data_IF_857386878017
#
_entry.id   IF_857386878017
#
_cell.length_a   1.000
_cell.length_b   1.000
_cell.length_c   1.000
_cell.angle_alpha   90.00
_cell.angle_beta   90.00
_cell.angle_gamma   90.00
#
_symmetry.space_group_name_H-M   'P 1'
#
loop_
_entity.id
_entity.type
_entity.pdbx_description
1 polymer ?
#
# COMPACT_ATOMS: atom_id res chain seq x y z
N UNK A 1 -1.76 3.72 26.59
CA UNK A 1 0.04 3.61 26.67
C UNK A 1 0.34 2.81 25.14
N UNK A 2 0.65 3.42 24.45
CA UNK A 2 0.90 3.50 22.98
C UNK A 2 2.13 2.57 22.93
N UNK A 3 2.65 1.70 22.01
CA UNK A 3 3.29 0.84 21.81
C UNK A 3 4.95 1.92 21.77
N UNK A 4 6.03 1.91 22.81
CA UNK A 4 6.67 2.84 22.64
C UNK A 4 7.93 2.81 21.41
N UNK A 5 7.85 1.75 20.56
CA UNK A 5 8.10 2.00 19.72
C UNK A 5 7.57 1.34 18.43
N UNK A 6 6.83 2.32 17.19
CA UNK A 6 6.10 2.27 16.11
C UNK A 6 6.24 0.77 15.29
N UNK A 7 7.92 1.16 15.13
CA UNK A 7 8.79 0.42 13.68
C UNK A 7 8.77 -0.72 14.46
N UNK A 8 9.18 -1.25 15.69
CA UNK A 8 9.36 -2.67 16.36
C UNK A 8 8.08 -3.43 15.97
N UNK A 9 7.06 -2.71 16.75
CA UNK A 9 5.89 -3.15 16.80
C UNK A 9 5.36 -4.10 15.26
N UNK A 10 5.66 -3.10 14.47
CA UNK A 10 5.65 -3.48 12.66
C UNK A 10 6.19 -4.57 12.35
N UNK A 11 7.55 -4.65 12.84
CA UNK A 11 8.08 -6.02 12.56
C UNK A 11 7.64 -7.05 13.41
N UNK A 12 7.39 -7.43 14.56
CA UNK A 12 6.63 -8.46 15.12
C UNK A 12 5.34 -8.57 14.37
N UNK A 13 4.62 -7.93 14.21
CA UNK A 13 3.30 -8.35 13.39
C UNK A 13 3.73 -8.80 11.99
N UNK A 14 4.70 -8.47 11.29
CA UNK A 14 4.37 -8.76 9.93
C UNK A 14 5.36 -9.97 9.90
N UNK A 15 6.34 -10.16 10.85
CA UNK A 15 7.27 -11.15 11.17
C UNK A 15 5.95 -12.63 11.32
N UNK A 16 5.40 -12.01 12.27
CA UNK A 16 4.04 -13.09 12.27
C UNK A 16 2.89 -13.53 11.01
N UNK A 17 2.85 -12.55 10.75
CA UNK A 17 2.45 -12.64 9.02
C UNK A 17 3.09 -13.63 7.98
N UNK A 18 4.21 -13.47 8.04
CA UNK A 18 5.05 -14.17 6.98
C UNK A 18 5.28 -15.45 7.74
N UNK A 19 5.25 -16.01 9.17
CA UNK A 19 5.65 -16.90 9.94
C UNK A 19 4.11 -17.91 9.27
N UNK A 20 3.10 -17.63 9.84
CA UNK A 20 2.04 -18.13 9.74
C UNK A 20 1.58 -18.53 8.04
N UNK A 21 2.59 -17.60 6.72
CA UNK A 21 2.50 -18.15 5.64
C UNK A 21 3.52 -19.09 5.05
N UNK A 22 4.59 -19.35 5.92
CA UNK A 22 5.68 -20.32 6.39
C UNK A 22 4.99 -21.94 6.73
N UNK A 23 4.12 -21.67 7.92
CA UNK A 23 3.44 -22.80 9.00
C UNK A 23 2.06 -23.81 7.91
N UNK A 24 1.10 -23.05 6.92
CA UNK A 24 0.66 -23.36 6.62
C UNK A 24 0.92 -24.53 5.38
N UNK A 25 1.20 -25.90 5.78
CA UNK A 25 0.63 -26.78 5.34
C UNK A 25 -0.20 -28.05 6.13
N UNK A 26 -0.67 -28.42 6.04
CA UNK A 26 -1.81 -29.65 6.39
C UNK A 26 -1.62 -30.55 5.51
N UNK A 27 -1.75 -31.91 5.07
CA UNK A 27 -2.02 -32.98 4.24
C UNK A 27 -3.53 -33.14 4.25
N UNK A 28 -4.30 -32.73 3.66
CA UNK A 28 -5.67 -33.32 3.70
C UNK A 28 -6.47 -32.97 2.49
N UNK A 29 -7.44 -33.66 2.40
CA UNK A 29 -7.71 -33.98 0.47
C UNK A 29 -8.34 -32.53 -0.52
N UNK A 30 -7.98 -32.58 -1.52
CA UNK A 30 -8.35 -30.48 -2.43
C UNK A 30 -10.10 -30.59 -2.21
N UNK A 31 -10.50 -31.54 -1.82
CA UNK A 31 -12.09 -31.15 -2.82
C UNK A 31 -13.15 -30.64 -1.27
N UNK A 32 -12.79 -30.32 0.00
CA UNK A 32 -13.44 -29.43 0.93
C UNK A 32 -13.22 -27.91 0.14
N UNK A 33 -11.75 -27.71 -0.10
CA UNK A 33 -11.78 -26.37 0.12
C UNK A 33 -11.88 -26.26 -1.08
N UNK A 34 -11.88 -26.78 -2.37
CA UNK A 34 -12.16 -26.84 -3.82
C UNK A 34 -13.69 -26.37 -3.76
N UNK A 35 -14.55 -27.27 -3.04
CA UNK A 35 -16.16 -27.29 -3.13
C UNK A 35 -16.53 -25.42 -1.90
N UNK A 36 -15.73 -25.35 -0.60
CA UNK A 36 -15.73 -24.30 -0.30
C UNK A 36 -15.47 -22.71 -1.32
N UNK A 37 -14.40 -23.12 -2.13
CA UNK A 37 -14.39 -21.86 -3.17
C UNK A 37 -15.31 -21.80 -4.02
N UNK A 38 -15.76 -23.57 -4.22
CA UNK A 38 -17.32 -23.34 -5.57
C UNK A 38 -18.34 -22.56 -4.73
N UNK A 39 -18.82 -22.54 -3.64
CA UNK A 39 -19.89 -22.04 -2.93
C UNK A 39 -19.08 -20.42 -3.44
N UNK A 40 -18.20 -20.09 -3.10
CA UNK A 40 -18.03 -18.85 -3.69
C UNK A 40 -17.65 -17.99 -4.98
N UNK A 41 -17.35 -19.18 -5.80
CA UNK A 41 -17.52 -19.06 -7.43
C UNK A 41 -18.89 -19.14 -8.08
N UNK A 42 -20.03 -18.49 -7.26
CA UNK A 42 -20.99 -16.87 -7.99
C UNK A 42 -19.66 -16.00 -8.12
N UNK A 43 -17.97 -16.13 -8.24
CA UNK A 43 -16.70 -15.62 -7.62
C UNK A 43 -17.11 -14.26 -7.96
N UNK A 44 -16.79 -13.84 -8.86
CA UNK A 44 -16.14 -12.83 -9.81
C UNK A 44 -17.31 -11.06 -9.34
N UNK A 45 -18.15 -11.24 -9.00
CA UNK A 45 -18.58 -9.90 -8.48
C UNK A 45 -19.19 -9.72 -6.95
N UNK A 46 -18.23 -11.35 -6.76
CA UNK A 46 -18.20 -11.01 -5.28
C UNK A 46 -16.93 -10.02 -4.69
N UNK A 47 -16.32 -10.71 -5.17
CA UNK A 47 -14.56 -10.34 -5.51
C UNK A 47 -14.40 -8.80 -5.36
N UNK A 48 -14.81 -8.52 -7.05
CA UNK A 48 -15.00 -7.17 -7.39
C UNK A 48 -16.09 -5.89 -6.53
N UNK A 49 -16.53 -6.83 -5.43
CA UNK A 49 -17.72 -5.93 -4.53
C UNK A 49 -16.68 -5.61 -3.21
N UNK A 50 -16.28 -7.37 -3.21
CA UNK A 50 -15.70 -6.61 -1.84
C UNK A 50 -14.37 -6.00 -1.80
N UNK A 51 -13.51 -6.00 -2.99
CA UNK A 51 -11.98 -4.96 -2.81
C UNK A 51 -13.08 -3.44 -2.99
N UNK A 52 -13.78 -3.83 -3.69
CA UNK A 52 -14.60 -2.32 -3.63
C UNK A 52 -14.70 -1.62 -2.25
N UNK A 53 -15.70 -2.34 -1.10
CA UNK A 53 -15.84 -2.46 -0.24
C UNK A 53 -14.59 -2.12 0.57
N UNK A 54 -13.62 -2.88 0.62
CA UNK A 54 -11.92 -3.01 0.89
C UNK A 54 -11.78 -1.02 0.99
N UNK A 55 -11.71 -0.45 -0.72
CA UNK A 55 -11.15 0.59 -0.55
C UNK A 55 -12.12 1.78 -0.16
N UNK A 56 -13.38 1.40 -0.30
CA UNK A 56 -14.00 2.46 0.26
C UNK A 56 -14.13 2.71 1.72
N UNK A 57 -13.60 2.30 2.24
CA UNK A 57 -12.91 2.04 4.41
C UNK A 57 -12.06 2.84 4.59
N UNK A 58 -11.06 3.40 3.51
CA UNK A 58 -9.31 4.03 3.75
C UNK A 58 -9.70 5.23 3.63
N UNK A 59 -8.45 6.12 3.75
CA UNK A 59 -7.89 7.49 3.11
C UNK A 59 -7.09 7.57 1.72
N UNK A 60 -8.14 6.21 1.06
CA UNK A 60 -7.28 6.23 -0.26
C UNK A 60 -7.83 7.63 -0.72
N UNK A 61 -7.06 7.92 -1.78
CA UNK A 61 -7.71 9.24 -2.85
C UNK A 61 -8.83 7.83 -3.91
N UNK A 62 -10.36 8.36 -4.13
CA UNK A 62 -10.89 7.75 -4.86
C UNK A 62 -10.61 7.19 -6.58
N UNK A 63 -9.84 8.33 -7.06
CA UNK A 63 -9.06 8.14 -8.09
C UNK A 63 -7.55 6.69 -8.11
N UNK A 64 -6.99 6.63 -6.95
CA UNK A 64 -6.10 5.59 -6.63
C UNK A 64 -6.68 4.50 -6.05
N UNK A 65 -7.99 4.46 -5.46
CA UNK A 65 -8.69 3.25 -5.58
C UNK A 65 -9.19 2.34 -6.78
N UNK A 66 -9.87 3.55 -7.24
CA UNK A 66 -10.37 3.15 -8.99
C UNK A 66 -9.40 2.33 -9.84
N UNK A 67 -8.03 2.93 -9.82
CA UNK A 67 -7.30 2.82 -10.55
C UNK A 67 -6.48 1.13 -10.60
N UNK A 68 -6.70 0.84 -8.87
CA UNK A 68 -5.96 -0.05 -8.15
C UNK A 68 -7.04 -1.18 -8.75
N UNK A 69 -8.38 -0.87 -7.76
CA UNK A 69 -9.14 -2.02 -8.55
C UNK A 69 -9.43 -2.51 -10.37
N UNK A 70 -8.86 -1.38 -11.06
CA UNK A 70 -8.32 -2.16 -12.55
C UNK A 70 -7.50 -2.66 -12.57
N UNK A 71 -6.31 -2.54 -12.13
CA UNK A 71 -5.41 -3.73 -12.20
C UNK A 71 -5.43 -5.15 -11.44
N UNK A 72 -6.21 -5.11 -10.52
CA UNK A 72 -6.27 -6.30 -9.37
C UNK A 72 -7.90 -7.42 -10.08
N UNK A 73 -8.52 -6.30 -10.71
CA UNK A 73 -9.75 -7.07 -11.17
C UNK A 73 -8.96 -7.88 -12.20
N UNK A 74 -9.89 -9.38 -12.09
CA UNK A 74 -9.68 -11.12 -12.57
C UNK A 74 -10.69 -10.64 -14.11
N UNK A 75 -10.33 -10.38 -15.14
CA UNK A 75 -11.18 -10.80 -16.11
C UNK A 75 -11.87 -11.43 -16.94
N UNK A 76 -10.95 -13.07 -17.14
CA UNK A 76 -11.45 -13.72 -17.71
C UNK A 76 -11.83 -15.40 -17.19
N UNK A 77 -11.74 -15.53 -15.89
CA UNK A 77 -12.40 -16.66 -15.25
C UNK A 77 -13.49 -16.38 -14.68
N UNK A 78 -14.51 -17.73 -14.97
CA UNK A 78 -15.53 -17.91 -14.00
C UNK A 78 -15.28 -18.15 -12.73
N UNK A 79 -13.78 -18.50 -12.20
CA UNK A 79 -13.96 -18.77 -10.41
C UNK A 79 -12.58 -18.04 -10.80
N UNK A 80 -12.31 -16.80 -9.39
CA UNK A 80 -11.26 -15.88 -9.34
C UNK A 80 -10.31 -16.92 -8.48
N UNK A 81 -8.82 -17.24 -9.32
CA UNK A 81 -8.14 -17.99 -8.25
C UNK A 81 -7.47 -17.57 -7.04
N UNK A 82 -7.69 -18.27 -6.61
CA UNK A 82 -7.45 -18.14 -4.53
C UNK A 82 -5.71 -17.47 -4.62
N UNK A 83 -4.91 -17.12 -5.66
CA UNK A 83 -3.54 -16.22 -5.36
C UNK A 83 -4.05 -14.70 -6.09
N UNK A 84 -5.33 -15.09 -7.15
CA UNK A 84 -5.23 -13.79 -7.76
C UNK A 84 -6.42 -12.57 -6.39
N UNK A 85 -7.67 -13.62 -6.03
CA UNK A 85 -8.06 -13.54 -5.01
C UNK A 85 -7.30 -12.50 -3.60
N UNK A 86 -6.16 -13.50 -3.04
CA UNK A 86 -5.15 -12.80 -2.05
C UNK A 86 -4.58 -11.93 -2.46
N UNK A 87 -3.93 -11.50 -3.43
CA UNK A 87 -3.12 -10.89 -4.28
C UNK A 87 -4.02 -9.18 -4.38
N UNK A 88 -5.14 -9.92 -4.50
CA UNK A 88 -6.18 -8.39 -4.71
C UNK A 88 -6.75 -7.56 -3.56
N UNK A 89 -6.78 -8.42 -2.66
CA UNK A 89 -7.25 -8.08 -0.81
C UNK A 89 -5.95 -7.84 -0.46
N UNK A 90 -4.78 -8.19 -0.50
CA UNK A 90 -4.14 -7.81 0.55
C UNK A 90 -3.36 -6.76 -0.64
N UNK A 91 -3.20 -5.88 -1.87
CA UNK A 91 -3.12 -4.86 -2.39
C UNK A 91 -4.08 -3.63 -2.41
N UNK A 92 -5.07 -4.11 -1.76
CA UNK A 92 -6.23 -3.08 -1.23
C UNK A 92 -5.81 -2.27 0.34
N UNK A 93 -5.46 -3.10 0.65
CA UNK A 93 -5.28 -3.09 2.30
C UNK A 93 -3.82 -2.84 2.57
N UNK A 94 -2.75 -3.17 1.72
CA UNK A 94 -1.56 -1.89 1.77
C UNK A 94 -2.00 -0.94 1.46
N UNK A 95 -2.73 -0.42 0.11
CA UNK A 95 -2.60 0.87 -0.30
C UNK A 95 -3.63 1.73 0.46
N UNK A 96 -3.94 1.05 1.83
CA UNK A 96 -5.30 1.46 2.61
C UNK A 96 -3.91 1.88 3.95
N UNK A 97 -3.06 1.42 4.04
CA UNK A 97 -2.25 1.88 5.16
C UNK A 97 -1.32 2.68 4.35
N UNK A 98 -0.68 2.41 3.36
CA UNK A 98 0.43 3.53 2.72
C UNK A 98 -0.81 5.11 2.56
N UNK A 99 -1.88 4.86 2.12
CA UNK A 99 -1.80 6.16 2.12
C UNK A 99 -2.26 6.77 3.43
N UNK A 100 -2.92 6.12 4.50
CA UNK A 100 -3.10 6.54 5.88
C UNK A 100 -1.66 7.09 6.13
N UNK A 101 -0.45 6.38 5.77
CA UNK A 101 0.82 6.52 6.39
C UNK A 101 1.58 7.91 5.65
N UNK A 102 1.22 7.98 4.58
CA UNK A 102 1.46 9.31 3.87
C UNK A 102 0.76 10.61 4.45
N UNK A 103 -0.17 10.02 4.86
CA UNK A 103 -1.10 11.41 5.48
C UNK A 103 -0.57 11.76 6.69
N UNK A 104 -0.04 10.71 7.26
CA UNK A 104 0.47 11.07 8.44
C UNK A 104 1.54 11.61 8.65
N UNK A 105 2.42 11.44 7.38
CA UNK A 105 3.98 12.49 7.53
C UNK A 105 3.36 13.71 6.26
N UNK A 106 2.39 13.74 5.84
CA UNK A 106 1.88 14.96 5.58
C UNK A 106 1.22 15.63 6.41
N UNK A 107 1.03 15.11 7.64
CA UNK A 107 0.53 16.23 8.95
C UNK A 107 1.55 16.75 9.77
N UNK A 108 2.83 15.78 9.44
CA UNK A 108 4.26 16.45 9.98
C UNK A 108 4.68 17.50 9.21
N UNK A 109 4.97 17.77 7.66
CA UNK A 109 5.28 18.52 7.23
C UNK A 109 4.60 19.96 7.48
N UNK A 110 3.27 19.80 7.77
CA UNK A 110 2.87 21.16 7.43
C UNK A 110 1.69 21.12 8.59
N UNK A 111 1.50 22.22 8.98
CA UNK A 111 0.63 23.03 10.24
C UNK A 111 -0.33 23.06 9.85
N UNK A 112 -1.41 22.63 8.95
CA UNK A 112 -2.48 23.09 8.47
C UNK A 112 -2.92 21.52 7.37
N UNK A 113 -3.38 22.21 6.40
CA UNK A 113 -4.28 21.69 4.99
C UNK A 113 -3.15 21.73 3.79
N UNK A 114 -1.56 22.67 3.78
CA UNK A 114 -0.56 22.90 3.01
C UNK A 114 0.32 23.05 3.49
N UNK A 115 1.43 22.20 3.09
CA UNK A 115 3.26 21.89 3.40
C UNK A 115 3.65 22.45 2.12
N UNK A 116 5.17 23.06 2.69
CA UNK A 116 5.99 23.20 1.35
C UNK A 116 6.13 22.43 0.74
N UNK A 117 5.97 22.44 -0.25
CA UNK A 117 5.96 21.93 -1.97
C UNK A 117 7.03 21.11 -1.84
N UNK A 118 8.57 21.78 -1.72
CA UNK A 118 9.64 21.67 -1.76
C UNK A 118 10.01 20.36 -0.51
N UNK A 119 9.54 20.39 0.40
CA UNK A 119 9.38 18.95 1.40
C UNK A 119 8.92 18.33 1.17
N UNK A 120 7.21 17.99 0.49
CA UNK A 120 6.72 17.12 0.21
C UNK A 120 7.33 16.78 -1.04
N UNK A 121 8.15 17.28 -1.86
CA UNK A 121 8.75 17.05 -2.93
C UNK A 121 9.76 16.26 -2.95
N UNK A 122 10.28 16.20 -1.78
CA UNK A 122 11.56 15.43 -1.29
C UNK A 122 11.04 14.20 -0.41
N UNK A 123 10.08 14.56 0.15
CA UNK A 123 9.02 12.86 1.03
C UNK A 123 9.04 11.94 -0.12
N UNK A 124 8.35 12.68 -1.26
CA UNK A 124 8.11 11.90 -2.52
C UNK A 124 8.70 11.10 -3.35
N UNK A 125 10.38 12.17 -3.42
CA UNK A 125 11.31 10.96 -3.92
C UNK A 125 12.25 10.14 -3.23
N UNK A 126 12.07 10.66 -1.83
CA UNK A 126 12.20 9.58 -0.79
C UNK A 126 11.54 7.97 -0.74
N UNK A 127 10.01 8.02 -1.02
CA UNK A 127 9.34 7.09 -1.37
C UNK A 127 9.02 6.46 -2.54
N UNK A 128 9.24 7.42 -3.58
CA UNK A 128 9.39 6.41 -4.86
C UNK A 128 10.97 5.55 -4.67
N UNK A 129 11.92 6.38 -4.07
CA UNK A 129 13.44 5.41 -4.34
C UNK A 129 13.25 4.28 -3.29
N UNK A 130 12.76 4.03 -2.62
CA UNK A 130 12.34 3.45 -1.00
C UNK A 130 11.39 2.18 -1.89
N UNK A 131 10.25 2.29 -2.96
CA UNK A 131 9.44 1.75 -3.56
C UNK A 131 10.20 1.39 -4.65
N UNK A 132 11.11 1.95 -5.42
CA UNK A 132 11.96 1.33 -6.62
C UNK A 132 13.04 0.33 -6.10
N UNK A 133 13.84 0.59 -5.50
CA UNK A 133 14.52 -0.64 -4.86
C UNK A 133 14.06 -1.95 -4.68
N UNK A 134 13.42 -2.10 -4.72
CA UNK A 134 12.96 -3.69 -4.63
C UNK A 134 12.30 -4.54 -6.63
N UNK A 135 13.46 -5.31 -6.79
CA UNK A 135 12.93 -6.50 -8.04
C UNK A 135 11.87 -7.45 -7.69
N UNK A 136 10.61 -6.70 -8.04
CA UNK A 136 9.58 -8.05 -7.81
C UNK A 136 8.06 -7.31 -7.10
N UNK A 137 7.40 -8.79 -7.50
CA UNK A 137 5.69 -8.61 -7.69
C UNK A 137 4.70 -8.74 -6.19
N UNK A 138 5.38 -8.99 -5.19
CA UNK A 138 4.75 -8.88 -3.61
C UNK A 138 4.58 -7.82 -3.18
N UNK A 139 3.20 -7.61 -2.66
CA UNK A 139 2.55 -6.76 -1.63
C UNK A 139 3.17 -6.82 -0.16
N UNK A 140 4.25 -7.64 0.35
CA UNK A 140 4.97 -7.43 0.92
C UNK A 140 6.20 -6.35 0.78
N UNK A 141 6.41 -6.23 -0.20
CA UNK A 141 7.99 -5.24 0.15
C UNK A 141 7.35 -3.81 0.30
N UNK A 142 6.24 -3.49 0.16
CA UNK A 142 5.61 -2.26 0.43
C UNK A 142 5.97 -1.82 1.56
N UNK A 143 6.10 -2.91 2.81
CA UNK A 143 6.55 -2.99 3.84
C UNK A 143 8.01 -2.63 4.23
N UNK A 144 8.92 -3.35 2.88
CA UNK A 144 10.09 -3.35 3.47
C UNK A 144 10.90 -1.91 2.54
N UNK A 145 9.39 -1.22 1.85
CA UNK A 145 10.05 0.31 1.52
C UNK A 145 10.06 0.81 2.73
N UNK A 146 8.97 0.79 3.70
CA UNK A 146 8.91 1.67 4.65
C UNK A 146 10.28 1.19 5.50
N UNK A 147 10.85 0.28 5.68
CA UNK A 147 12.12 -0.03 6.69
C UNK A 147 13.09 0.62 5.84
N UNK A 148 13.27 1.16 4.97
CA UNK A 148 14.27 1.61 3.80
C UNK A 148 14.08 2.95 3.74
N UNK A 149 12.93 3.51 3.81
CA UNK A 149 12.66 5.17 4.18
C UNK A 149 13.21 5.98 5.15
N UNK A 150 14.16 4.94 6.52
CA UNK A 150 14.51 5.11 7.54
C UNK A 150 14.86 6.23 8.03
N UNK A 151 14.04 7.04 9.07
CA UNK A 151 14.04 8.43 9.68
C UNK A 151 15.49 9.26 8.99
N UNK A 152 16.61 8.54 9.09
CA UNK A 152 17.96 9.75 8.91
C UNK A 152 18.03 10.06 7.61
N UNK A 153 17.76 8.79 6.66
CA UNK A 153 17.40 8.94 5.22
C UNK A 153 16.31 10.28 4.81
N UNK A 154 15.61 10.04 5.20
CA UNK A 154 14.35 10.97 5.08
C UNK A 154 14.49 12.32 5.99
N UNK A 155 15.25 12.05 7.18
CA UNK A 155 15.53 13.71 7.09
C UNK A 155 16.63 14.37 6.57
N UNK A 156 18.04 13.80 5.60
CA UNK A 156 18.38 14.41 5.26
C UNK A 156 17.95 14.64 4.17
N UNK A 157 17.24 14.12 3.18
CA UNK A 157 16.56 14.43 2.06
C UNK A 157 15.59 15.79 2.06
N UNK A 158 14.98 16.00 3.60
CA UNK A 158 14.93 17.64 3.75
C UNK A 158 15.50 18.33 3.90
N UNK A 159 16.31 18.25 4.83
CA UNK A 159 16.94 19.04 5.01
C UNK A 159 18.40 19.39 3.93
N UNK A 160 17.81 18.79 3.17
CA UNK A 160 18.75 19.30 1.27
C UNK A 160 17.38 19.60 0.60
N UNK A 161 16.16 19.77 0.54
CA UNK A 161 15.28 20.52 0.14
C UNK A 161 14.67 21.59 0.65
N UNK A 162 15.50 21.92 2.43
CA UNK A 162 15.02 22.87 2.80
C UNK A 162 16.60 24.02 2.38
N UNK A 163 17.51 23.46 1.98
CA UNK A 163 18.50 24.19 1.48
C UNK A 163 18.62 24.93 -0.16
N UNK A 164 17.69 24.15 -0.88
CA UNK A 164 17.01 25.03 -1.98
C UNK A 164 16.30 26.37 -2.19
N UNK A 165 17.29 27.51 -2.11
CA UNK A 165 16.44 28.20 -2.31
C UNK A 165 15.50 29.48 -3.51
N UNK A 166 14.70 27.80 -3.48
CA UNK A 166 13.80 28.39 -4.54
C UNK A 166 12.30 29.70 -3.87
N UNK A 167 11.44 29.98 -4.86
CA UNK A 167 10.10 30.39 -3.83
C UNK A 167 9.67 29.61 -3.38
N UNK A 168 8.82 29.97 -2.35
CA UNK A 168 8.21 28.89 -1.43
C UNK A 168 6.53 28.74 -2.33
N UNK A 169 6.38 27.16 -3.32
CA UNK A 169 4.96 27.36 -3.66
C UNK A 169 4.32 26.45 -2.59
N UNK A 170 3.17 26.26 -1.95
CA UNK A 170 2.75 25.21 -1.02
C UNK A 170 2.06 24.30 -1.86
N UNK A 171 1.96 22.66 -1.40
CA UNK A 171 1.04 21.98 -1.20
C UNK A 171 0.10 20.83 -0.86
N UNK A 172 -1.17 21.35 -1.20
CA UNK A 172 -1.76 20.31 -0.51
C UNK A 172 -2.02 19.19 0.03
N UNK A 173 -2.73 18.77 0.93
CA UNK A 173 -2.88 17.62 1.21
C UNK A 173 -3.32 16.50 0.35
N UNK A 174 -4.30 16.67 -0.51
CA UNK A 174 -4.96 15.95 -1.48
C UNK A 174 -3.93 16.19 -2.39
N UNK A 175 -2.95 16.78 -3.08
CA UNK A 175 -2.00 16.65 -4.00
C UNK A 175 -1.34 15.76 -3.57
N UNK A 176 -0.85 15.89 -2.69
CA UNK A 176 0.63 14.94 -2.38
C UNK A 176 0.21 13.30 -1.78
N UNK A 177 -1.72 13.13 -1.10
CA UNK A 177 -2.02 11.45 -1.02
C UNK A 177 -2.00 11.27 -2.65
N UNK A 178 -2.45 12.24 -3.42
CA UNK A 178 -2.66 11.66 -4.71
C UNK A 178 -1.74 11.18 -5.40
N UNK A 179 -0.13 11.94 -5.22
CA UNK A 179 0.38 11.46 -6.00
C UNK A 179 1.80 10.33 -5.00
N UNK A 180 1.39 10.58 -3.96
CA UNK A 180 1.70 9.14 -2.92
C UNK A 180 1.09 8.19 -3.48
N UNK A 181 0.16 8.01 -3.39
CA UNK A 181 -0.86 6.73 -3.97
C UNK A 181 -0.53 6.87 -5.59
N UNK A 182 -0.35 7.31 -6.42
CA UNK A 182 0.04 7.11 -7.67
C UNK A 182 1.47 5.93 -7.81
N UNK A 183 2.51 6.70 -7.11
CA UNK A 183 3.83 6.09 -6.75
C UNK A 183 3.69 4.34 -6.70
N UNK A 184 2.57 4.12 -5.80
CA UNK A 184 2.20 2.82 -5.02
C UNK A 184 1.64 1.96 -6.61
N UNK A 185 0.51 2.64 -7.17
CA UNK A 185 0.25 1.91 -8.48
C UNK A 185 1.09 1.87 -9.29
N UNK A 186 1.70 2.86 -9.79
CA UNK A 186 2.68 2.31 -10.54
C UNK A 186 3.43 1.31 -10.68
N UNK A 187 3.96 0.73 -9.16
CA UNK A 187 4.23 -0.70 -8.64
C UNK A 187 3.35 -1.94 -8.83
N UNK A 188 2.11 -1.63 -8.77
CA UNK A 188 1.04 -2.96 -8.85
C UNK A 188 1.14 -3.26 -10.15
N UNK A 189 1.39 -4.65 -10.16
CA UNK A 189 1.31 -5.43 -11.21
C UNK A 189 -0.03 -5.57 -11.28
N UNK A 190 -0.45 -5.29 -13.02
CA UNK A 190 -2.03 -5.87 -13.67
C UNK A 190 -2.34 -7.27 -13.07
N UNK A 191 -3.64 -7.91 -12.76
CA UNK A 191 -3.79 -9.67 -13.19
C UNK A 191 -4.07 -9.30 -14.19
N UNK A 192 -3.43 -10.51 -14.80
CA UNK A 192 -4.00 -10.81 -16.63
C UNK A 192 -4.81 -12.21 -16.30
#
# INVERSE_FOLDING_TARGET
AGPAEPVSFLAEYFERLVLAEAAAEPPGPPQRLARALWYVCLAHHSHSELLRRICQRGAAPAEAAAELLRRVRCRDHEAVPFDVFRYGVLTCCVLLEFAAKADALFAVLGAGDSADSRLCQAVLRALEDALGAGHGSRPGRYLEAGSRLGPDRLALAMDQALQERKLGSSMSREEFLRRATALFIAKVKPVE
#
